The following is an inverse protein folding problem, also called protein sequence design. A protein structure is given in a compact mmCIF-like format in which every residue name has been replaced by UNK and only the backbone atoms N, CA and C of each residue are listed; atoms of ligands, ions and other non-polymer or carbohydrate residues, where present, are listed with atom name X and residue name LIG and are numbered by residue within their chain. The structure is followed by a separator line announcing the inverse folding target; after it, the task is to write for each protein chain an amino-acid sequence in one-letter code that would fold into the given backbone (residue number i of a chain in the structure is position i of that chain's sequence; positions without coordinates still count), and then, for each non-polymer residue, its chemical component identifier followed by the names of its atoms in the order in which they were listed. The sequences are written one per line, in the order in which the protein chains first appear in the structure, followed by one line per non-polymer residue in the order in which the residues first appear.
data_IF_868287652597
#
_entry.id   IF_868287652597
#
_cell.length_a   1.000
_cell.length_b   1.000
_cell.length_c   1.000
_cell.angle_alpha   90.00
_cell.angle_beta   90.00
_cell.angle_gamma   90.00
#
_symmetry.space_group_name_H-M   'P 1'
#
loop_
_entity.id
_entity.type
_entity.pdbx_description
1 polymer ?
#
# COMPACT_ATOMS: atom_id res chain seq x y z
N UNK A 1 26.53 19.41 3.77
CA UNK A 1 25.99 19.20 2.62
C UNK A 1 24.32 19.67 2.53
N UNK A 2 24.22 20.07 1.53
CA UNK A 2 22.70 20.48 1.34
C UNK A 2 21.73 19.28 1.90
N UNK A 3 20.38 19.72 2.45
CA UNK A 3 19.53 19.19 2.84
C UNK A 3 18.64 18.42 1.23
N UNK A 4 18.49 16.67 1.44
CA UNK A 4 17.43 16.41 0.64
C UNK A 4 16.05 17.62 0.29
N UNK A 5 15.54 18.55 1.02
CA UNK A 5 14.87 19.58 0.83
C UNK A 5 15.44 20.82 -0.28
N UNK A 6 16.29 21.29 0.21
CA UNK A 6 17.34 21.65 -0.74
C UNK A 6 17.91 21.97 -1.77
N UNK A 7 18.25 20.15 -2.60
CA UNK A 7 18.76 19.80 -3.32
C UNK A 7 17.37 20.15 -4.38
N UNK A 8 16.21 19.67 -3.89
CA UNK A 8 14.93 19.57 -4.65
C UNK A 8 14.58 21.08 -4.91
N UNK A 9 15.01 22.09 -4.04
CA UNK A 9 14.31 23.37 -4.21
C UNK A 9 15.13 24.11 -5.16
N UNK A 10 16.37 23.80 -5.65
CA UNK A 10 17.33 23.89 -6.54
C UNK A 10 16.63 23.85 -7.84
N UNK A 11 16.13 22.89 -8.28
CA UNK A 11 15.29 22.56 -9.37
C UNK A 11 13.81 22.82 -9.37
N UNK A 12 12.92 22.74 -8.65
CA UNK A 12 11.94 22.62 -8.00
C UNK A 12 11.11 23.91 -7.43
N UNK A 13 10.53 24.09 -7.85
CA UNK A 13 8.83 25.42 -6.94
C UNK A 13 8.25 24.55 -6.15
N UNK A 14 7.94 24.39 -4.57
CA UNK A 14 7.15 23.91 -4.27
C UNK A 14 5.86 24.46 -4.26
N UNK A 15 4.56 23.63 -4.89
CA UNK A 15 3.44 24.82 -5.13
C UNK A 15 2.39 24.43 -4.00
N UNK A 16 2.56 23.26 -3.09
CA UNK A 16 1.81 22.85 -1.87
C UNK A 16 1.80 21.12 -1.50
N UNK A 17 1.83 20.95 -0.47
CA UNK A 17 1.57 19.50 -0.05
C UNK A 17 0.58 18.92 -0.44
N UNK A 18 0.60 17.62 -0.67
CA UNK A 18 -0.59 16.38 -1.42
C UNK A 18 -0.75 15.96 0.16
N UNK A 19 0.39 15.08 0.50
CA UNK A 19 -0.13 14.17 1.51
C UNK A 19 1.44 13.90 2.35
N UNK A 20 0.89 13.97 3.85
CA UNK A 20 1.93 13.50 4.89
C UNK A 20 1.71 12.37 5.72
N UNK A 21 2.75 11.66 6.07
CA UNK A 21 2.21 10.54 6.86
C UNK A 21 3.69 10.06 7.99
N UNK A 22 3.93 9.07 8.54
CA UNK A 22 4.79 8.70 9.23
C UNK A 22 6.26 8.21 8.27
N UNK A 23 5.92 8.25 7.25
CA UNK A 23 7.46 7.69 6.22
C UNK A 23 7.58 8.83 5.63
N UNK A 24 6.96 10.22 5.30
CA UNK A 24 7.38 11.29 4.62
C UNK A 24 6.21 12.25 4.66
N UNK A 25 6.44 12.98 3.19
CA UNK A 25 5.41 13.88 3.01
C UNK A 25 5.99 13.94 1.33
N UNK A 26 4.47 14.48 0.77
CA UNK A 26 4.54 14.35 -0.36
C UNK A 26 4.24 16.11 -0.93
N UNK A 27 4.72 16.37 -1.62
CA UNK A 27 4.53 17.41 -2.56
C UNK A 27 4.13 17.88 -4.13
N UNK A 28 3.28 18.53 -4.15
CA UNK A 28 3.34 19.23 -5.92
C UNK A 28 4.20 19.77 -5.88
N UNK A 29 5.25 20.18 -7.21
CA UNK A 29 6.25 20.87 -7.36
C UNK A 29 5.96 21.22 -9.00
N UNK A 30 6.65 22.54 -8.98
CA UNK A 30 6.75 22.78 -10.75
C UNK A 30 8.50 22.67 -10.97
N UNK A 31 8.79 22.42 -12.12
CA UNK A 31 10.14 22.60 -12.98
C UNK A 31 10.50 24.11 -12.88
N UNK A 32 11.47 24.70 -12.47
CA UNK A 32 11.54 25.89 -12.76
C UNK A 32 11.99 26.20 -13.98
N UNK A 33 13.01 25.57 -14.74
CA UNK A 33 12.97 25.93 -16.36
C UNK A 33 12.18 25.01 -17.41
N UNK A 34 11.37 24.14 -16.45
CA UNK A 34 10.33 23.38 -17.83
C UNK A 34 8.66 24.13 -17.94
N UNK A 35 8.96 24.37 -16.45
CA UNK A 35 7.24 24.51 -16.21
C UNK A 35 6.43 23.71 -15.59
N UNK A 36 7.11 22.35 -16.28
CA UNK A 36 6.28 21.19 -15.37
C UNK A 36 5.58 20.57 -14.52
N UNK A 37 4.42 20.13 -14.13
CA UNK A 37 4.45 19.87 -12.60
C UNK A 37 5.03 18.56 -12.35
N UNK A 38 5.36 18.00 -11.24
CA UNK A 38 5.62 16.71 -10.91
C UNK A 38 5.38 16.62 -9.27
N UNK A 39 5.65 15.27 -9.00
CA UNK A 39 5.11 15.31 -7.25
C UNK A 39 6.82 14.92 -7.22
N UNK A 40 7.03 15.13 -5.85
CA UNK A 40 8.26 14.51 -4.89
C UNK A 40 7.63 14.39 -3.55
N UNK A 41 8.49 13.26 -3.83
CA UNK A 41 8.31 12.11 -2.42
C UNK A 41 9.35 12.20 -1.59
N UNK A 42 9.12 12.99 -0.27
CA UNK A 42 10.44 13.50 0.38
C UNK A 42 10.09 12.08 1.70
N UNK A 43 11.30 10.89 1.70
CA UNK A 43 11.29 9.96 2.63
C UNK A 43 12.63 10.29 3.50
N UNK A 44 11.89 9.91 4.77
CA UNK A 44 12.97 9.87 6.04
C UNK A 44 13.44 8.79 6.57
N UNK A 45 14.52 8.34 6.87
CA UNK A 45 15.15 7.42 7.47
C UNK A 45 13.93 6.82 8.48
N UNK A 46 14.15 5.46 8.94
CA UNK A 46 13.21 5.06 9.99
C UNK A 46 14.30 4.91 10.92
N UNK A 47 15.78 4.50 10.93
CA UNK A 47 16.84 4.22 11.62
C UNK A 47 17.52 5.21 11.15
N UNK A 48 18.44 6.10 11.87
CA UNK A 48 19.16 6.88 12.05
C UNK A 48 20.51 6.20 11.79
N UNK A 49 21.33 6.46 10.83
CA UNK A 49 22.75 5.71 10.85
C UNK A 49 22.39 4.23 9.92
N UNK A 50 21.55 3.74 9.16
CA UNK A 50 21.36 2.73 8.35
C UNK A 50 22.02 3.14 6.94
N UNK A 51 23.05 3.19 6.63
CA UNK A 51 24.34 3.20 5.66
C UNK A 51 23.66 2.24 4.60
N UNK A 52 23.56 0.86 5.05
CA UNK A 52 22.93 -0.09 3.64
C UNK A 52 21.42 0.59 3.13
N UNK A 53 20.86 1.00 4.00
CA UNK A 53 19.39 1.17 3.64
C UNK A 53 19.51 2.43 2.50
N UNK A 54 20.33 3.84 2.91
CA UNK A 54 20.53 4.52 1.57
C UNK A 54 21.26 3.66 0.34
N UNK A 55 21.73 2.79 0.34
CA UNK A 55 22.79 2.22 -0.53
C UNK A 55 21.62 1.37 -1.48
N UNK A 56 21.10 0.53 -0.96
CA UNK A 56 19.91 -0.67 -1.31
C UNK A 56 19.07 0.43 -2.02
N UNK A 57 18.32 1.79 -1.57
CA UNK A 57 17.82 2.51 -1.92
C UNK A 57 17.86 3.54 -3.13
N UNK A 58 19.24 4.07 -3.60
CA UNK A 58 19.94 4.26 -4.84
C UNK A 58 19.70 3.53 -5.55
N UNK A 59 20.44 2.10 -5.80
CA UNK A 59 20.27 1.04 -6.48
C UNK A 59 18.41 0.69 -7.20
N UNK A 60 17.90 0.87 -6.25
CA UNK A 60 16.33 0.81 -6.24
C UNK A 60 15.92 1.73 -7.13
N UNK A 61 15.98 2.95 -7.13
CA UNK A 61 15.64 4.11 -8.00
C UNK A 61 16.51 3.96 -8.99
N UNK A 62 17.74 3.57 -9.16
CA UNK A 62 19.19 3.36 -10.79
C UNK A 62 17.49 2.54 -11.42
N UNK A 63 17.09 1.82 -10.90
CA UNK A 63 16.70 0.29 -11.55
C UNK A 63 14.68 0.95 -12.40
N UNK A 64 14.79 2.02 -11.21
CA UNK A 64 13.14 2.39 -11.43
C UNK A 64 12.89 3.78 -12.10
N UNK A 65 14.31 4.27 -12.39
CA UNK A 65 14.13 5.58 -12.96
C UNK A 65 14.52 4.98 -15.01
N UNK A 66 14.62 3.76 -15.18
CA UNK A 66 14.88 3.56 -16.73
C UNK A 66 13.03 2.48 -16.87
N UNK A 67 12.34 2.49 -15.95
CA UNK A 67 10.95 2.05 -16.52
C UNK A 67 10.30 3.00 -17.10
N UNK A 68 9.65 2.56 -18.03
CA UNK A 68 8.86 3.69 -18.79
C UNK A 68 7.95 2.64 -19.37
N UNK A 69 6.48 2.93 -19.07
CA UNK A 69 5.32 2.32 -19.65
C UNK A 69 4.31 3.17 -19.38
N UNK A 70 3.17 3.39 -20.04
CA UNK A 70 1.70 4.60 -20.13
C UNK A 70 1.38 4.11 -18.99
N UNK A 71 1.11 2.77 -18.29
CA UNK A 71 0.26 2.78 -17.19
C UNK A 71 1.13 2.35 -15.89
N UNK A 72 2.57 3.10 -15.76
CA UNK A 72 3.58 3.35 -14.42
C UNK A 72 4.03 5.19 -14.54
N UNK A 73 4.06 5.58 -13.38
CA UNK A 73 4.07 6.64 -13.18
C UNK A 73 5.80 6.70 -13.45
N UNK A 74 6.01 7.64 -14.26
CA UNK A 74 7.39 7.67 -14.31
C UNK A 74 8.48 8.82 -13.31
N UNK A 75 9.13 8.05 -13.10
CA UNK A 75 10.29 8.54 -11.96
C UNK A 75 11.28 9.11 -12.83
N UNK A 76 11.54 11.01 -12.87
CA UNK A 76 12.33 11.65 -13.51
C UNK A 76 13.71 11.84 -12.57
N UNK A 77 13.57 12.01 -11.09
CA UNK A 77 14.97 12.44 -10.73
C UNK A 77 15.08 11.94 -9.24
N UNK A 78 16.13 11.86 -8.67
CA UNK A 78 16.42 11.09 -7.12
C UNK A 78 17.13 11.57 -6.13
N UNK A 79 17.02 12.04 -5.17
CA UNK A 79 17.70 12.75 -4.45
C UNK A 79 18.37 12.41 -3.06
N UNK A 80 19.22 12.55 -2.52
CA UNK A 80 19.60 11.87 -1.18
C UNK A 80 20.49 12.46 -0.60
N UNK A 81 20.73 12.81 1.01
CA UNK A 81 21.31 13.35 1.56
C UNK A 81 22.28 12.18 2.32
N UNK A 82 23.41 13.41 3.36
CA UNK A 82 24.23 12.65 4.04
C UNK A 82 23.34 11.69 5.60
N UNK A 83 22.32 12.29 5.87
CA UNK A 83 21.72 11.67 6.73
C UNK A 83 20.43 11.02 6.42
N UNK A 84 20.59 10.02 5.07
CA UNK A 84 20.16 9.08 4.47
C UNK A 84 18.62 9.37 4.68
N UNK A 85 18.44 10.83 4.04
CA UNK A 85 16.71 11.22 4.03
C UNK A 85 17.12 11.20 2.41
N UNK A 86 15.43 10.41 1.85
CA UNK A 86 15.57 10.55 0.48
C UNK A 86 14.49 11.26 -0.39
N UNK A 87 14.38 11.65 -1.50
CA UNK A 87 13.48 12.32 -2.17
C UNK A 87 13.57 11.71 -3.31
N UNK A 88 12.08 11.61 -3.96
CA UNK A 88 12.05 11.12 -5.41
C UNK A 88 11.08 11.96 -6.23
N UNK A 89 11.55 12.59 -7.44
CA UNK A 89 10.47 13.04 -8.06
C UNK A 89 9.90 12.69 -9.43
N UNK A 90 8.82 12.22 -9.23
CA UNK A 90 7.69 11.38 -10.24
C UNK A 90 6.87 12.20 -10.95
N UNK A 91 6.12 11.68 -12.01
CA UNK A 91 4.94 12.01 -12.66
C UNK A 91 4.02 12.83 -11.71
N UNK A 92 3.58 13.84 -12.17
CA UNK A 92 2.05 14.28 -11.45
C UNK A 92 1.12 13.36 -12.11
N UNK A 93 0.04 13.08 -12.07
CA UNK A 93 -0.92 12.61 -12.54
C UNK A 93 -2.21 13.26 -12.10
N UNK A 94 -2.78 14.11 -13.02
CA UNK A 94 -4.24 14.91 -12.78
C UNK A 94 -5.23 13.92 -12.76
N UNK A 95 -5.71 13.33 -11.46
CA UNK A 95 -6.69 12.16 -11.70
C UNK A 95 -7.06 11.85 -10.17
N UNK A 96 -7.87 10.74 -9.61
CA UNK A 96 -8.32 10.15 -8.74
C UNK A 96 -7.90 8.77 -8.24
N UNK A 97 -7.09 8.50 -7.14
CA UNK A 97 -6.77 6.75 -7.11
C UNK A 97 -8.35 6.44 -6.92
N UNK A 98 -7.86 5.04 -6.43
CA UNK A 98 -9.37 4.15 -6.59
C UNK A 98 -9.98 4.02 -5.34
N UNK A 99 -9.00 4.24 -4.52
CA UNK A 99 -9.86 3.95 -2.68
C UNK A 99 -10.67 5.98 -3.23
N UNK A 100 -10.30 6.80 -3.52
CA UNK A 100 -11.04 8.00 -3.34
C UNK A 100 -12.07 7.36 -4.42
N UNK A 101 -11.79 7.27 -5.34
CA UNK A 101 -12.93 6.69 -6.51
C UNK A 101 -14.18 6.27 -5.49
N UNK A 102 -13.59 5.09 -4.84
CA UNK A 102 -14.80 3.99 -4.22
C UNK A 102 -15.37 4.64 -3.18
N UNK A 103 -14.71 5.78 -2.26
CA UNK A 103 -15.26 6.65 -1.50
C UNK A 103 -16.33 7.48 -1.84
N UNK A 104 -16.07 8.04 -2.60
CA UNK A 104 -16.74 9.28 -3.49
C UNK A 104 -18.28 8.99 -4.17
N UNK A 105 -17.95 7.70 -5.09
CA UNK A 105 -18.44 7.13 -6.62
C UNK A 105 -19.42 5.82 -6.16
N UNK A 106 -18.74 5.35 -4.97
CA UNK A 106 -19.01 3.69 -4.33
C UNK A 106 -18.12 2.54 -5.70
N UNK A 107 -18.56 1.47 -5.81
CA UNK A 107 -18.34 0.79 -7.03
C UNK A 107 -18.54 1.22 -8.63
N UNK A 108 -17.94 1.48 -9.66
CA UNK A 108 -18.36 2.16 -10.69
C UNK A 108 -18.64 1.06 -11.59
N UNK A 109 -19.34 1.62 -12.72
CA UNK A 109 -19.92 0.34 -13.73
C UNK A 109 -18.94 -0.92 -13.84
N UNK A 110 -19.41 -1.99 -14.19
CA UNK A 110 -18.52 -3.09 -15.19
C UNK A 110 -17.77 -3.18 -15.72
N UNK A 111 -18.26 -1.48 -16.99
CA UNK A 111 -17.18 -1.73 -18.03
C UNK A 111 -15.77 -1.18 -17.41
N UNK A 112 -16.29 0.37 -16.66
CA UNK A 112 -15.15 0.86 -16.36
C UNK A 112 -14.22 -0.10 -15.27
N UNK A 113 -14.68 -0.79 -14.50
CA UNK A 113 -14.45 -1.96 -13.49
C UNK A 113 -13.22 -2.96 -14.44
N UNK A 114 -14.05 -3.20 -15.51
CA UNK A 114 -12.99 -4.12 -16.55
C UNK A 114 -11.83 -3.42 -16.84
N UNK A 115 -12.10 -1.98 -17.40
CA UNK A 115 -11.35 -1.29 -17.98
C UNK A 115 -9.88 -1.20 -17.03
N UNK A 116 -10.16 -0.72 -15.90
CA UNK A 116 -9.42 0.01 -15.07
C UNK A 116 -8.56 -1.85 -14.65
N UNK A 117 -9.12 -2.88 -14.68
CA UNK A 117 -8.47 -4.02 -13.98
C UNK A 117 -7.50 -4.35 -15.23
N UNK A 118 -8.22 -4.16 -16.54
CA UNK A 118 -6.89 -4.48 -17.91
C UNK A 118 -5.85 -3.66 -17.73
N UNK A 119 -6.04 -2.21 -17.34
CA UNK A 119 -4.48 -1.42 -17.74
C UNK A 119 -4.16 -1.97 -16.56
N UNK A 120 -4.68 -1.77 -15.17
CA UNK A 120 -3.93 -2.08 -13.97
C UNK A 120 -2.91 -3.41 -14.29
N UNK A 121 -3.09 -4.57 -15.16
CA UNK A 121 -2.35 -5.77 -15.24
C UNK A 121 -1.87 -5.59 -16.36
N UNK A 122 -1.72 -4.49 -17.68
CA UNK A 122 -0.37 -3.86 -18.59
C UNK A 122 0.79 -3.57 -17.74
N UNK A 123 0.18 -2.51 -16.25
CA UNK A 123 1.34 -2.31 -15.66
C UNK A 123 1.90 -3.59 -14.69
N UNK A 124 1.09 -4.34 -13.79
CA UNK A 124 1.60 -5.35 -13.14
C UNK A 124 2.75 -5.93 -13.89
N UNK A 125 1.72 -6.46 -15.34
CA UNK A 125 2.72 -7.56 -15.78
C UNK A 125 3.95 -7.04 -16.94
N UNK A 126 4.30 -5.89 -17.31
CA UNK A 126 5.39 -5.19 -17.44
C UNK A 126 6.31 -5.45 -16.25
N UNK A 127 6.36 -5.09 -15.16
CA UNK A 127 6.99 -4.99 -14.11
C UNK A 127 7.20 -6.79 -14.22
N UNK A 128 6.53 -7.87 -14.15
CA UNK A 128 6.73 -9.01 -13.74
C UNK A 128 7.76 -9.38 -14.87
N UNK A 129 7.38 -9.32 -16.24
CA UNK A 129 8.48 -9.35 -17.08
C UNK A 129 9.69 -9.28 -16.82
N UNK A 130 9.89 -7.95 -16.00
CA UNK A 130 11.28 -7.84 -15.66
C UNK A 130 11.80 -8.32 -14.34
N UNK A 131 11.27 -9.34 -13.84
CA UNK A 131 11.38 -10.09 -12.45
C UNK A 131 11.38 -8.85 -11.22
N UNK A 132 10.41 -7.91 -11.78
CA UNK A 132 10.16 -6.93 -10.42
C UNK A 132 8.40 -7.15 -9.85
N UNK A 133 8.47 -7.33 -8.32
CA UNK A 133 7.36 -7.99 -8.14
C UNK A 133 7.17 -6.46 -7.40
N UNK A 134 5.90 -5.91 -7.09
CA UNK A 134 5.22 -4.50 -6.55
C UNK A 134 5.46 -4.76 -4.95
N UNK A 135 4.17 -5.71 -4.53
CA UNK A 135 4.58 -6.11 -2.96
C UNK A 135 3.43 -5.51 -2.24
N UNK A 136 2.81 -4.15 -2.97
CA UNK A 136 2.45 -2.96 -2.66
C UNK A 136 0.95 -2.66 -3.53
N UNK A 137 0.43 -3.71 -4.24
CA UNK A 137 -1.00 -3.37 -5.51
C UNK A 137 -2.02 -3.29 -4.34
N UNK A 138 -2.63 -1.81 -4.16
CA UNK A 138 -3.57 -1.29 -3.59
C UNK A 138 -4.66 -0.28 -3.93
N UNK A 139 -5.70 0.01 -3.94
CA UNK A 139 -6.27 0.97 -4.69
C UNK A 139 -5.86 2.35 -4.54
N UNK A 140 -4.92 2.45 -3.60
CA UNK A 140 -4.21 3.96 -3.01
C UNK A 140 -3.08 3.83 -4.05
N UNK A 141 -2.65 3.25 -4.53
CA UNK A 141 -1.73 2.99 -5.75
C UNK A 141 -2.21 2.98 -7.23
N UNK A 142 -3.43 3.12 -7.36
CA UNK A 142 -3.78 2.55 -8.63
C UNK A 142 -4.76 4.27 -8.98
N UNK A 143 -3.72 4.84 -10.00
CA UNK A 143 -4.72 6.54 -10.73
C UNK A 143 -5.60 6.02 -11.30
N UNK A 144 -6.78 6.69 -11.51
CA UNK A 144 -7.42 6.59 -12.96
C UNK A 144 -7.37 8.32 -13.12
N UNK A 145 -7.05 8.50 -14.18
CA UNK A 145 -6.51 10.22 -15.15
C UNK A 145 -7.51 9.69 -16.78
N UNK A 146 -7.45 11.10 -17.22
CA UNK A 146 -7.08 10.83 -18.78
C UNK A 146 -6.37 10.83 -19.18
N UNK A 147 -5.80 10.32 -20.90
CA UNK A 147 -5.50 10.89 -21.41
C UNK A 147 -4.86 11.98 -22.14
N UNK A 148 -4.06 11.89 -23.32
CA UNK A 148 -4.42 13.07 -24.58
C UNK A 148 -5.55 13.17 -25.16
N UNK A 149 -6.54 12.16 -25.34
CA UNK A 149 -7.53 12.08 -26.12
C UNK A 149 -8.68 11.85 -25.59
N UNK A 150 -8.65 12.25 -23.88
CA UNK A 150 -10.00 12.24 -22.79
C UNK A 150 -10.31 10.66 -22.79
N UNK A 151 -9.54 9.72 -22.68
CA UNK A 151 -9.63 8.29 -22.23
C UNK A 151 -9.76 8.05 -21.14
N UNK A 152 -10.20 6.69 -20.46
CA UNK A 152 -9.48 6.85 -18.98
C UNK A 152 -8.30 6.28 -19.63
N UNK A 153 -7.43 6.37 -18.44
CA UNK A 153 -5.80 6.13 -18.47
C UNK A 153 -5.59 5.63 -16.97
N UNK A 154 -5.54 4.27 -16.61
CA UNK A 154 -4.99 4.42 -15.16
C UNK A 154 -3.53 4.32 -15.37
N UNK A 155 -2.79 4.78 -14.36
CA UNK A 155 -1.89 4.55 -13.88
C UNK A 155 -1.15 4.04 -12.43
N UNK A 156 -0.08 3.21 -12.44
CA UNK A 156 0.45 2.57 -11.38
C UNK A 156 1.52 3.03 -10.57
N UNK A 157 1.32 3.95 -9.61
CA UNK A 157 2.41 4.95 -9.35
C UNK A 157 2.94 4.22 -7.68
N UNK A 158 3.95 4.88 -7.13
CA UNK A 158 4.67 3.81 -5.81
C UNK A 158 5.16 2.76 -5.98
N UNK A 159 6.25 2.11 -6.99
CA UNK A 159 6.67 1.30 -7.14
C UNK A 159 7.53 0.65 -5.96
N UNK A 160 6.92 0.61 -4.94
CA UNK A 160 7.41 -0.25 -3.82
C UNK A 160 8.33 -0.38 -3.03
N UNK A 161 9.51 0.65 -3.40
CA UNK A 161 11.28 0.62 -3.32
C UNK A 161 11.41 0.39 -1.68
N UNK A 162 10.51 1.03 -1.05
CA UNK A 162 10.20 1.28 0.63
C UNK A 162 10.52 -0.29 1.01
N UNK A 163 9.27 -1.10 0.77
CA UNK A 163 8.67 -2.65 1.00
C UNK A 163 9.85 -3.57 0.69
N UNK A 164 11.17 -4.02 -0.23
CA UNK A 164 12.18 -4.26 -0.33
C UNK A 164 13.14 -4.02 1.07
N UNK A 165 13.16 -2.95 1.05
CA UNK A 165 14.35 -2.37 2.34
C UNK A 165 13.65 -2.98 3.65
N UNK A 166 12.29 -2.49 3.96
CA UNK A 166 11.13 -3.38 5.45
C UNK A 166 11.26 -4.90 5.50
N UNK A 167 11.41 -5.42 4.67
CA UNK A 167 11.00 -6.69 4.52
C UNK A 167 12.81 -6.99 5.39
N UNK A 168 13.82 -6.91 4.72
CA UNK A 168 14.50 -7.11 5.38
C UNK A 168 15.14 -6.64 7.11
N UNK A 169 15.00 -5.21 7.41
CA UNK A 169 15.19 -4.79 8.28
C UNK A 169 14.32 -5.12 9.65
N UNK A 170 12.90 -5.43 9.86
CA UNK A 170 12.01 -5.64 10.56
C UNK A 170 11.11 -6.36 10.72
N UNK A 171 10.95 -7.43 11.66
CA UNK A 171 10.11 -8.16 12.39
C UNK A 171 8.81 -7.54 12.56
N UNK A 172 8.06 -7.58 11.95
CA UNK A 172 6.29 -7.06 11.76
C UNK A 172 5.76 -6.40 12.75
N UNK A 173 6.35 -5.65 13.94
CA UNK A 173 5.77 -4.80 14.74
C UNK A 173 5.45 -3.67 14.69
N UNK A 174 4.97 -2.19 13.82
CA UNK A 174 4.70 -1.41 14.23
C UNK A 174 2.97 -0.88 14.21
N UNK A 175 2.48 -0.34 14.82
CA UNK A 175 1.32 -0.75 15.12
C UNK A 175 0.44 0.55 14.62
N UNK A 176 -0.50 0.41 14.10
CA UNK A 176 -1.70 1.89 13.67
C UNK A 176 -1.67 2.00 12.39
N UNK A 177 -0.07 2.06 11.55
CA UNK A 177 -0.11 2.39 9.90
C UNK A 177 -0.24 1.41 9.16
N UNK A 178 -0.20 0.33 9.93
CA UNK A 178 0.31 -1.48 9.32
C UNK A 178 -1.26 -1.86 8.96
N UNK A 179 -2.67 -1.61 9.38
CA UNK A 179 -3.64 -1.82 9.02
C UNK A 179 -4.57 -1.79 7.30
N UNK A 180 -3.95 -0.87 6.89
CA UNK A 180 -4.18 0.32 5.72
C UNK A 180 -3.63 -1.09 4.48
N UNK A 181 -2.19 -1.29 4.99
CA UNK A 181 -1.62 -2.06 3.86
C UNK A 181 -1.43 -3.78 4.45
N UNK A 182 -2.33 -4.13 5.28
CA UNK A 182 -2.92 -5.79 5.61
C UNK A 182 -3.85 -6.08 4.62
N UNK A 183 -4.69 -5.05 4.43
CA UNK A 183 -6.14 -5.10 3.75
C UNK A 183 -6.01 -6.03 2.37
N UNK A 184 -4.46 -5.60 1.49
CA UNK A 184 -4.44 -6.24 0.61
C UNK A 184 -3.20 -7.27 0.29
N UNK A 185 -2.68 -7.08 1.47
CA UNK A 185 -1.25 -8.16 1.41
C UNK A 185 -1.69 -9.59 1.02
N UNK A 186 -0.70 -10.18 -0.04
CA UNK A 186 -1.20 -11.99 -0.13
C UNK A 186 -0.82 -12.42 1.40
N UNK A 187 -1.12 -13.88 1.17
CA UNK A 187 -1.21 -14.59 2.20
C UNK A 187 0.28 -15.09 2.62
N UNK A 188 0.78 -15.41 1.42
CA UNK A 188 2.77 -15.50 1.20
C UNK A 188 3.61 -14.48 1.99
N UNK A 189 2.66 -12.90 2.03
CA UNK A 189 3.73 -11.99 2.47
C UNK A 189 3.53 -12.00 4.00
N UNK A 190 2.72 -12.50 4.34
CA UNK A 190 2.74 -12.78 5.86
C UNK A 190 3.68 -14.48 6.24
N UNK A 191 3.83 -14.92 5.41
CA UNK A 191 4.55 -16.11 5.83
C UNK A 191 6.29 -16.04 5.22
N UNK A 192 6.59 -15.04 4.95
CA UNK A 192 8.01 -14.46 4.56
C UNK A 192 8.78 -14.54 5.32
N UNK A 193 8.50 -14.45 6.85
CA UNK A 193 9.21 -14.65 7.98
C UNK A 193 9.89 -15.89 8.05
N UNK A 194 9.30 -17.00 7.48
CA UNK A 194 8.99 -18.46 7.39
C UNK A 194 10.22 -18.17 6.25
N UNK A 195 10.65 -17.70 5.77
CA UNK A 195 11.76 -18.50 3.86
C UNK A 195 10.42 -18.03 2.82
N UNK A 196 9.27 -18.46 3.22
CA UNK A 196 8.22 -17.99 1.65
C UNK A 196 9.23 -17.36 0.65
N UNK A 197 9.01 -17.74 -0.76
CA UNK A 197 9.45 -17.25 -1.46
C UNK A 197 8.08 -16.15 -2.16
N UNK A 198 8.37 -14.72 -2.13
CA UNK A 198 7.28 -14.38 -2.84
C UNK A 198 7.73 -14.03 -4.34
N UNK A 199 6.27 -14.48 -5.24
CA UNK A 199 6.91 -14.10 -6.38
C UNK A 199 5.64 -13.28 -7.17
N UNK A 200 5.57 -13.31 -8.89
CA UNK A 200 4.93 -12.02 -9.16
C UNK A 200 2.88 -12.72 -8.75
N UNK A 201 2.87 -13.77 -8.10
CA UNK A 201 1.61 -14.45 -8.19
C UNK A 201 1.11 -13.80 -6.79
N UNK A 202 2.05 -13.24 -5.94
CA UNK A 202 1.55 -11.71 -4.87
C UNK A 202 0.93 -11.20 -4.89
N UNK A 203 1.52 -10.35 -6.10
CA UNK A 203 0.62 -9.52 -6.47
C UNK A 203 -0.78 -9.76 -7.19
N UNK A 204 -0.53 -10.35 -7.57
CA UNK A 204 -2.11 -11.30 -8.41
C UNK A 204 -2.99 -11.76 -7.66
N UNK A 205 -3.00 -12.05 -6.12
CA UNK A 205 -3.72 -11.73 -5.03
C UNK A 205 -4.08 -10.36 -4.82
N UNK A 206 -3.03 -9.16 -4.40
CA UNK A 206 -3.47 -8.39 -4.29
C UNK A 206 -4.32 -7.35 -5.06
N UNK A 207 -4.14 -7.95 -6.39
CA UNK A 207 -4.93 -7.08 -7.35
C UNK A 207 -6.28 -8.01 -7.35
N UNK A 208 -6.66 -9.41 -7.02
CA UNK A 208 -7.35 -10.11 -6.97
C UNK A 208 -8.76 -9.31 -5.80
N UNK A 209 -8.03 -9.07 -4.40
CA UNK A 209 -8.41 -8.24 -3.97
C UNK A 209 -9.30 -6.57 -4.08
N UNK A 210 -8.32 -5.95 -4.67
CA UNK A 210 -8.75 -4.69 -5.24
C UNK A 210 -9.73 -4.81 -6.48
N UNK A 211 -9.74 -5.68 -7.20
CA UNK A 211 -10.84 -5.93 -8.08
C UNK A 211 -11.91 -6.62 -7.70
N UNK A 212 -11.92 -7.34 -6.51
CA UNK A 212 -13.02 -7.24 -5.75
C UNK A 212 -13.98 -6.72 -4.72
N UNK A 213 -12.72 -5.37 -4.32
CA UNK A 213 -13.43 -4.29 -3.95
C UNK A 213 -13.91 -3.02 -4.74
N UNK A 214 -13.30 -3.51 -5.89
CA UNK A 214 -13.90 -2.45 -7.08
C UNK A 214 -15.12 -2.77 -7.72
N UNK A 215 -15.20 -4.21 -7.82
CA UNK A 215 -17.00 -4.61 -8.28
C UNK A 215 -17.80 -4.66 -7.66
N UNK A 216 -17.73 -4.68 -5.77
CA UNK A 216 -18.74 -4.73 -4.84
C UNK A 216 -18.66 -3.66 -3.90
N UNK A 217 -17.36 -2.92 -3.51
CA UNK A 217 -17.32 -1.85 -3.06
C UNK A 217 -17.10 -2.16 -1.30
N UNK A 218 -16.71 -3.62 -1.19
CA UNK A 218 -16.68 -4.28 0.07
C UNK A 218 -14.99 -5.17 -0.04
N UNK A 219 -14.79 -5.08 0.72
CA UNK A 219 -13.52 -6.23 1.13
C UNK A 219 -13.58 -7.34 1.05
N UNK A 220 -13.23 -8.37 0.09
CA UNK A 220 -13.42 -9.85 0.44
C UNK A 220 -12.74 -10.74 1.81
N UNK A 221 -12.21 -10.10 2.82
CA UNK A 221 -11.93 -10.86 3.77
C UNK A 221 -11.98 -9.22 4.74
N UNK A 222 -12.73 -9.25 5.56
CA UNK A 222 -13.10 -8.77 7.00
C UNK A 222 -11.86 -9.31 8.56
N UNK A 223 -11.92 -8.08 9.50
CA UNK A 223 -10.91 -8.02 10.52
C UNK A 223 -10.88 -6.48 11.23
N UNK A 224 -11.46 -6.51 12.50
CA UNK A 224 -10.81 -5.77 13.54
C UNK A 224 -9.72 -4.92 13.63
N UNK A 225 -8.49 -6.01 13.49
CA UNK A 225 -7.47 -6.00 14.17
C UNK A 225 -6.37 -6.46 13.05
N UNK A 226 -5.34 -5.48 13.16
CA UNK A 226 -4.47 -6.62 12.09
C UNK A 226 -4.12 -7.90 12.14
N UNK A 227 -4.10 -8.71 13.26
CA UNK A 227 -3.79 -9.54 13.29
C UNK A 227 -5.17 -10.82 12.28
N UNK A 228 -6.25 -10.39 13.02
CA UNK A 228 -7.84 -10.73 12.57
C UNK A 228 -7.87 -10.84 11.04
N UNK A 229 -7.56 -9.75 10.14
CA UNK A 229 -7.05 -9.22 9.26
C UNK A 229 -5.89 -10.49 8.76
N UNK A 230 -4.81 -10.42 9.20
CA UNK A 230 -3.88 -11.09 8.64
C UNK A 230 -4.60 -12.89 8.44
N UNK A 231 -5.54 -13.50 9.95
CA UNK A 231 -5.69 -14.75 10.16
C UNK A 231 -6.90 -15.12 8.76
N UNK A 232 -7.77 -13.66 8.61
CA UNK A 232 -7.99 -14.08 7.26
C UNK A 232 -8.03 -14.42 6.03
N UNK A 233 -6.62 -13.56 5.56
CA UNK A 233 -6.27 -13.93 4.27
C UNK A 233 -5.63 -15.06 4.49
N UNK A 234 -5.07 -15.83 5.24
CA UNK A 234 -4.02 -16.65 5.27
C UNK A 234 -5.50 -17.82 5.46
N UNK A 235 -6.45 -18.07 5.96
CA UNK A 235 -7.31 -19.37 6.42
C UNK A 235 -8.57 -18.92 6.09
N UNK A 236 -9.42 -17.74 6.09
CA UNK A 236 -10.54 -17.31 5.69
C UNK A 236 -10.91 -17.56 4.33
N UNK A 237 -12.21 -18.07 3.51
CA UNK A 237 -12.44 -18.08 2.01
C UNK A 237 -12.65 -16.56 1.93
N UNK A 238 -12.29 -16.07 1.15
CA UNK A 238 -13.41 -14.59 0.97
C UNK A 238 -14.81 -14.71 1.35
N UNK A 239 -15.25 -13.70 1.15
CA UNK A 239 -16.60 -12.87 1.56
C UNK A 239 -17.73 -13.47 -0.08
N UNK A 240 -18.84 -14.17 0.56
CA UNK A 240 -19.47 -14.42 -0.95
C UNK A 240 -20.05 -13.76 -1.75
N UNK A 241 -19.96 -13.20 -2.77
CA UNK A 241 -20.75 -12.55 -3.24
C UNK A 241 -22.06 -12.65 -3.38
N UNK A 242 -23.04 -12.92 -2.84
CA UNK A 242 -24.42 -13.59 -2.61
C UNK A 242 -24.77 -12.57 -1.33
N UNK A 243 -23.49 -12.20 -0.05
CA UNK A 243 -23.13 -11.39 0.83
C UNK A 243 -22.75 -9.95 0.75
N UNK A 244 -21.81 -9.89 -0.79
CA UNK A 244 -21.06 -8.47 -1.08
C UNK A 244 -21.90 -7.85 -1.91
N UNK A 245 -22.98 -9.08 -2.78
CA UNK A 245 -23.67 -8.05 -4.29
C UNK A 245 -24.74 -8.79 -4.30
N UNK A 246 -25.80 -8.51 -2.64
CA UNK A 246 -27.06 -9.57 -2.96
C UNK A 246 -27.98 -9.06 -4.01
N UNK A 247 -28.04 -8.22 -5.12
CA UNK A 247 -28.25 -7.53 -6.45
C UNK A 247 -27.87 -8.46 -7.38
N UNK A 248 -26.49 -9.41 -6.99
CA UNK A 248 -26.78 -9.89 -8.32
C UNK A 248 -26.01 -9.19 -9.80
N UNK A 249 -24.93 -7.88 -9.26
CA UNK A 249 -24.73 -6.77 -11.02
C UNK A 249 -23.70 -7.52 -11.30
N UNK A 250 -22.57 -8.32 -10.66
CA UNK A 250 -21.47 -8.83 -10.63
C UNK A 250 -21.76 -10.22 -11.36
N UNK A 251 -21.37 -10.33 -12.58
CA UNK A 251 -21.51 -11.84 -13.78
C UNK A 251 -20.87 -12.59 -13.13
N UNK A 252 -21.13 -14.08 -13.37
CA UNK A 252 -20.37 -15.33 -12.96
C UNK A 252 -18.91 -15.57 -13.49
N UNK A 253 -18.62 -14.69 -14.87
CA UNK A 253 -17.41 -15.23 -15.50
C UNK A 253 -16.10 -14.12 -14.54
N UNK A 254 -16.52 -12.62 -13.73
CA UNK A 254 -15.71 -12.32 -13.02
C UNK A 254 -15.93 -12.35 -11.71
N UNK A 255 -16.86 -12.87 -11.38
CA UNK A 255 -16.17 -13.49 -10.06
C UNK A 255 -15.84 -14.95 -9.84
N UNK A 256 -15.87 -16.03 -10.71
CA UNK A 256 -14.78 -16.66 -10.72
C UNK A 256 -13.52 -16.06 -11.53
N UNK A 257 -13.14 -14.90 -11.68
CA UNK A 257 -12.05 -15.19 -12.12
C UNK A 257 -11.59 -14.50 -10.89
N UNK A 258 -11.89 -13.35 -9.91
CA UNK A 258 -11.39 -12.74 -8.85
C UNK A 258 -11.42 -13.80 -8.02
N UNK A 259 -12.36 -14.71 -7.95
CA UNK A 259 -12.12 -16.50 -6.79
C UNK A 259 -10.84 -16.68 -6.99
N UNK A 260 -10.61 -16.94 -8.24
CA UNK A 260 -9.63 -17.55 -8.55
C UNK A 260 -7.98 -16.95 -8.27
N UNK A 261 -8.19 -15.71 -8.35
CA UNK A 261 -7.13 -14.48 -7.76
C UNK A 261 -6.79 -14.58 -6.47
N UNK A 262 -7.89 -14.99 -5.87
CA UNK A 262 -7.79 -14.98 -4.23
C UNK A 262 -7.32 -16.46 -3.46
N UNK A 263 -7.61 -17.10 -3.93
CA UNK A 263 -6.82 -18.63 -3.98
C UNK A 263 -5.34 -18.09 -3.10
N UNK A 264 -5.93 -19.26 -1.59
CA UNK A 264 -4.91 -18.88 -0.55
C UNK A 264 -3.71 -19.47 -1.43
N UNK A 265 -3.20 -20.55 -2.08
CA UNK A 265 -2.02 -21.06 -2.28
C UNK A 265 -1.49 -20.39 -4.03
N UNK A 266 -0.41 -20.27 -3.80
CA UNK A 266 -0.04 -19.39 -5.32
C UNK A 266 -0.35 -20.17 -6.21
N UNK A 267 -0.22 -21.22 -6.49
CA UNK A 267 -0.34 -22.40 -7.45
C UNK A 267 -1.75 -22.30 -7.87
N UNK A 268 -2.51 -22.44 -7.12
CA UNK A 268 -4.16 -21.84 -7.43
C UNK A 268 -4.45 -21.08 -8.53
N UNK A 269 -3.45 -19.72 -8.34
CA UNK A 269 -4.01 -18.98 -8.97
C UNK A 269 -3.19 -18.73 -10.60
N UNK A 270 -3.79 -17.46 -11.24
CA UNK A 270 -3.36 -17.79 -12.50
C UNK A 270 -1.71 -17.68 -12.39
N UNK A 271 -0.91 -18.11 -13.56
CA UNK A 271 0.31 -18.38 -13.59
C UNK A 271 1.02 -17.03 -13.35
N UNK A 272 0.20 -16.11 -14.51
CA UNK A 272 0.87 -14.45 -14.63
C UNK A 272 -0.19 -13.97 -15.13
N UNK A 273 0.59 -12.35 -15.17
CA UNK A 273 -0.74 -11.20 -15.64
C UNK A 273 -1.05 -11.19 -17.08
N UNK A 274 -0.30 -12.23 -18.06
CA UNK A 274 -1.01 -12.26 -19.20
C UNK A 274 -2.25 -12.88 -19.23
N UNK A 275 -1.80 -14.42 -18.23
CA UNK A 275 -3.21 -15.03 -17.96
C UNK A 275 -4.50 -14.30 -17.57
N UNK A 276 -4.44 -13.13 -16.90
CA UNK A 276 -5.37 -12.97 -16.35
C UNK A 276 -6.40 -11.78 -17.12
N UNK A 277 -5.24 -11.58 -18.17
CA UNK A 277 -5.47 -10.54 -19.26
C UNK A 277 -6.14 -10.76 -19.94
N UNK A 278 -5.76 -12.00 -20.73
CA UNK A 278 -6.71 -12.88 -21.81
C UNK A 278 -7.72 -12.77 -21.37
N UNK A 279 -8.68 -13.53 -20.29
CA UNK A 279 -9.61 -13.43 -19.69
C UNK A 279 -10.49 -12.06 -19.71
N UNK A 280 -9.50 -11.00 -19.07
CA UNK A 280 -10.54 -9.60 -19.23
C UNK A 280 -10.66 -9.36 -20.55
N UNK A 281 -9.79 -9.67 -21.63
CA UNK A 281 -10.01 -8.89 -22.92
C UNK A 281 -11.04 -9.59 -23.48
N UNK A 282 -11.45 -10.59 -23.24
CA UNK A 282 -12.84 -11.41 -23.91
C UNK A 282 -14.21 -10.42 -22.74
N UNK A 283 -14.31 -10.05 -21.52
CA UNK A 283 -14.80 -9.69 -21.09
C UNK A 283 -15.23 -7.98 -20.90
N UNK A 284 -13.96 -7.22 -21.90
CA UNK A 284 -13.62 -5.72 -21.99
C UNK A 284 -14.60 -5.53 -23.53
N UNK A 285 -14.67 -6.83 -24.34
CA UNK A 285 -15.69 -6.32 -25.20
C UNK A 285 -17.14 -6.21 -25.25
N UNK A 286 -17.65 -7.26 -24.17
CA UNK A 286 -19.01 -7.15 -23.61
C UNK A 286 -19.30 -6.51 -22.69
N UNK A 287 -18.48 -5.55 -21.69
CA UNK A 287 -18.64 -4.36 -20.62
C UNK A 287 -18.07 -3.58 -21.04
N UNK A 288 -18.70 -2.68 -21.67
CA UNK A 288 -18.04 -1.65 -21.96
C UNK A 288 -18.75 -0.19 -20.61
N UNK A 289 -17.71 0.84 -20.50
CA UNK A 289 -18.15 1.97 -20.18
C UNK A 289 -18.71 3.12 -20.79
N UNK A 290 -19.16 4.38 -20.42
CA UNK A 290 -19.55 5.05 -21.03
C UNK A 290 -19.05 6.34 -21.17
N UNK A 291 -18.46 7.52 -21.61
CA UNK A 291 -17.75 8.76 -21.69
C UNK A 291 -18.16 9.72 -20.66
N UNK A 292 -19.56 9.10 -20.21
CA UNK A 292 -20.60 10.47 -19.05
C UNK A 292 -19.95 10.05 -18.20
N UNK A 293 -19.79 8.45 -17.79
CA UNK A 293 -19.69 8.23 -16.47
C UNK A 293 -18.13 8.49 -16.13
N UNK A 294 -17.23 8.37 -16.43
CA UNK A 294 -15.95 8.88 -16.99
C UNK A 294 -15.53 10.29 -16.20
N UNK A 295 -16.70 11.22 -17.03
CA UNK A 295 -17.04 13.05 -16.60
C UNK A 295 -17.39 12.65 -15.39
N UNK A 296 -18.46 12.14 -14.48
CA UNK A 296 -18.59 11.67 -13.62
C UNK A 296 -17.74 11.74 -12.39
N UNK A 297 -16.78 10.58 -12.63
CA UNK A 297 -15.96 10.41 -12.16
C UNK A 297 -14.86 11.09 -12.12
N UNK A 298 -14.08 11.94 -12.89
CA UNK A 298 -13.32 12.40 -13.05
C UNK A 298 -13.84 14.20 -13.37
N UNK A 299 -13.56 14.73 -12.44
CA UNK A 299 -14.18 16.41 -12.53
C UNK A 299 -13.26 17.02 -13.56
N UNK A 300 -13.24 17.71 -14.29
CA UNK A 300 -13.07 18.77 -15.42
C UNK A 300 -11.37 19.49 -14.93
N UNK A 301 -10.24 19.04 -16.09
CA UNK A 301 -9.19 18.99 -15.37
C UNK A 301 -8.80 20.23 -14.65
N UNK A 302 -9.55 21.58 -14.40
CA UNK A 302 -9.33 22.80 -13.95
C UNK A 302 -9.74 22.82 -12.38
N UNK A 303 -10.54 21.95 -12.09
CA UNK A 303 -11.31 21.89 -10.67
C UNK A 303 -9.71 20.65 -9.81
N UNK A 304 -10.14 19.67 -10.91
CA UNK A 304 -8.59 18.51 -10.08
C UNK A 304 -7.01 19.43 -9.93
N UNK A 305 -6.69 20.64 -10.32
CA UNK A 305 -5.49 21.63 -9.93
C UNK A 305 -6.18 22.69 -9.44
N UNK A 306 -7.56 23.11 -8.88
CA UNK A 306 -7.98 24.07 -7.97
C UNK A 306 -8.10 23.36 -6.63
N UNK A 307 -8.17 21.85 -6.45
CA UNK A 307 -8.14 21.29 -4.92
C UNK A 307 -7.01 20.37 -4.56
N UNK A 308 -6.01 20.78 -5.78
CA UNK A 308 -4.65 20.31 -4.91
C UNK A 308 -3.35 21.46 -4.41
N UNK A 309 -4.42 22.81 -4.32
CA UNK A 309 -3.77 23.92 -3.87
C UNK A 309 -4.85 24.80 -2.70
N UNK A 310 -5.49 23.74 -2.14
CA UNK A 310 -6.08 24.66 -1.12
C UNK A 310 -5.43 24.20 0.48
N UNK A 311 -4.49 24.25 0.53
CA UNK A 311 -3.64 24.89 2.11
C UNK A 311 -2.32 26.03 1.91
N UNK A 312 -2.58 26.79 1.73
CA UNK A 312 -1.59 28.07 2.03
C UNK A 312 -0.53 27.43 3.11
N UNK A 313 0.44 27.96 3.01
CA UNK A 313 1.71 27.47 3.90
C UNK A 313 1.91 28.68 4.85
N UNK A 314 0.79 27.81 6.34
CA UNK A 314 1.00 29.18 7.01
C UNK A 314 2.33 29.82 7.49
N UNK A 315 2.78 30.14 6.88
CA UNK A 315 4.30 31.19 7.73
C UNK A 315 3.83 31.26 8.92
N UNK A 316 4.91 31.24 9.83
CA UNK A 316 5.09 31.44 11.53
C UNK A 316 5.87 32.85 11.12
N UNK A 317 4.55 34.12 11.20
CA UNK A 317 4.45 35.02 11.58
C UNK A 317 4.74 35.40 12.96
N UNK A 318 6.57 35.81 13.08
CA UNK A 318 6.45 36.44 14.17
C UNK A 318 6.13 37.56 14.15
N UNK A 319 5.65 37.95 15.17
CA UNK A 319 5.35 38.80 16.01
C UNK A 319 5.05 38.73 17.45
N UNK A 320 5.96 39.68 18.08
CA UNK A 320 6.05 39.64 19.79
C UNK A 320 5.08 39.87 20.30
N UNK A 321 4.47 38.87 20.67
CA UNK A 321 3.28 38.54 22.03
C UNK A 321 4.06 39.70 22.96
N UNK A 322 3.31 41.12 22.83
CA UNK A 322 3.36 42.15 23.96
C UNK A 322 2.20 41.39 25.18
N UNK A 323 3.48 40.92 26.45
CA UNK A 323 2.44 40.51 27.98
C UNK A 323 1.68 41.57 28.00
N UNK A 324 0.32 40.64 28.43
CA UNK A 324 -0.81 41.94 29.09
C UNK A 324 -0.52 41.78 30.45
N UNK A 325 0.01 42.60 31.15
CA UNK A 325 -0.27 43.05 32.74
C UNK A 325 -1.02 41.97 33.72
N UNK A 326 -0.63 41.46 34.28
CA UNK A 326 -1.70 40.82 35.24
C UNK A 326 -2.22 41.38 36.68
N UNK A 327 -3.19 41.51 37.11
CA UNK A 327 -3.61 41.89 37.98
C UNK A 327 -3.15 41.43 39.48
N UNK A 328 -2.42 41.94 40.34
CA UNK A 328 -2.12 40.94 41.51
C UNK A 328 -3.18 41.00 42.45
N UNK A 329 -3.58 39.42 42.87
CA UNK A 329 -4.11 38.90 43.65
C UNK A 329 -3.68 37.90 44.20
N UNK A 330 -3.69 37.63 45.80
CA UNK A 330 -2.74 37.06 46.31
C UNK A 330 -3.19 35.40 46.46
N UNK A 331 -2.80 34.45 46.35
CA UNK A 331 -2.80 33.21 46.36
C UNK A 331 -1.97 32.42 47.14
N UNK A 332 -2.01 32.04 48.98
CA UNK A 332 -0.81 31.39 49.32
C UNK A 332 -0.76 29.59 48.83
N UNK A 333 0.07 29.11 48.34
CA UNK A 333 0.05 27.41 47.81
C UNK A 333 -0.15 26.87 49.15
N UNK A 334 -1.67 26.11 49.34
CA UNK A 334 -2.09 25.08 50.53
C UNK A 334 -0.79 23.60 49.38
N UNK A 335 -0.01 22.73 49.97
CA UNK A 335 0.30 21.62 49.58
C UNK A 335 -0.31 20.72 49.35
N UNK A 336 -0.11 19.66 48.39
CA UNK A 336 -0.95 18.79 47.80
C UNK A 336 -0.58 17.47 48.94
N UNK A 337 -1.75 17.15 49.58
CA UNK A 337 -2.15 15.73 50.97
C UNK A 337 -1.69 14.52 49.74
N UNK A 338 -0.94 14.20 49.97
CA UNK A 338 -0.50 12.69 49.10
C UNK A 338 -1.46 11.70 49.69
N UNK A 339 -2.37 10.49 48.95
CA UNK A 339 -3.11 9.43 48.96
C UNK A 339 -2.17 8.44 49.77
N UNK A 340 -2.96 8.21 50.83
CA UNK A 340 -2.69 6.65 51.40
C UNK A 340 -2.47 5.56 50.70
N UNK A 341 -1.52 4.53 50.58
CA UNK A 341 -1.69 2.94 49.96
C UNK A 341 -2.86 2.13 49.60
N UNK A 342 -3.23 1.91 49.19
CA UNK A 342 -4.03 1.08 48.99
C UNK A 342 -3.47 -0.37 49.55
N UNK A 343 -4.39 -1.27 50.08
CA UNK A 343 -4.29 -2.49 50.63
C UNK A 343 -3.65 -3.71 49.52
N UNK A 344 -2.46 -4.07 49.87
CA UNK A 344 -1.92 -5.17 49.22
C UNK A 344 -3.16 -6.79 48.99
N UNK A 345 -2.94 -6.62 48.01
CA UNK A 345 -3.80 -8.25 47.84
C UNK A 345 -3.14 -9.75 48.20
N UNK A 346 -3.45 -10.02 48.61
CA UNK A 346 -3.33 -11.56 49.43
C UNK A 346 -1.79 -12.43 48.22
N UNK A 347 -0.62 -12.93 48.46
CA UNK A 347 -0.25 -13.57 47.85
C UNK A 347 -0.96 -14.53 47.35
N UNK A 348 -0.78 -15.02 46.17
CA UNK A 348 -1.62 -16.40 45.10
C UNK A 348 -0.11 -17.38 45.37
N UNK A 349 -0.53 -18.56 45.99
CA UNK A 349 0.57 -19.74 46.05
C UNK A 349 0.49 -20.09 44.66
N UNK A 350 1.74 -20.91 43.92
CA UNK A 350 1.78 -21.33 42.93
C UNK A 350 1.15 -22.82 42.81
N UNK A 351 0.09 -23.32 42.11
CA UNK A 351 -0.13 -24.55 42.28
C UNK A 351 0.78 -25.73 42.03
N UNK A 352 1.03 -26.62 42.37
CA UNK A 352 2.14 -27.84 41.79
C UNK A 352 2.24 -27.96 40.30
N UNK A 353 3.10 -27.94 39.76
CA UNK A 353 3.26 -28.35 38.10
C UNK A 353 3.49 -30.00 37.81
N UNK A 354 2.34 -30.32 36.89
CA UNK A 354 2.32 -32.39 36.58
C UNK A 354 3.59 -32.14 36.13
N UNK A 355 3.76 -33.81 37.16
CA UNK A 355 5.09 -34.43 36.67
C UNK A 355 4.89 -34.72 34.94
N UNK A 356 6.19 -34.44 34.25
CA UNK A 356 6.11 -35.11 32.58
C UNK A 356 6.36 -36.97 33.05
N UNK A 357 5.03 -37.15 32.16
CA UNK A 357 5.64 -39.08 32.39
C UNK A 357 6.15 -39.07 30.68
N UNK A 358 7.66 -40.24 31.02
CA UNK A 358 8.44 -40.02 29.59
C UNK A 358 7.57 -40.71 28.96
N UNK A 359 8.39 -40.51 27.57
CA UNK A 359 7.34 -41.06 25.86
C UNK A 359 8.21 -42.30 25.71
N UNK A 360 6.94 -43.61 25.32
CA UNK A 360 7.58 -44.52 24.96
C UNK A 360 8.94 -44.47 23.56
N UNK A 361 9.87 -45.74 23.91
CA UNK A 361 10.93 -45.35 22.69
C UNK A 361 10.57 -45.73 21.04
N UNK A 362 11.13 -44.69 20.34
CA UNK A 362 10.34 -44.90 19.07
C UNK A 362 10.58 -46.39 18.22
N UNK A 363 10.04 -47.19 17.08
CA UNK A 363 10.32 -47.93 16.90
C UNK A 363 11.35 -48.22 15.66
N UNK A 364 12.66 -49.25 15.97
CA UNK A 364 13.23 -49.68 15.32
C UNK A 364 12.93 -49.81 13.88
N UNK A 365 14.00 -49.01 12.90
CA UNK A 365 13.74 -49.50 11.32
C UNK A 365 13.78 -50.80 11.16
N UNK A 366 12.66 -51.55 10.09
CA UNK A 366 12.90 -52.77 9.28
C UNK A 366 14.19 -53.03 8.60
N UNK A 367 15.25 -53.65 8.27
CA UNK A 367 15.98 -53.89 7.38
C UNK A 367 15.54 -54.66 6.38
N UNK A 368 15.27 -54.09 5.01
CA UNK A 368 14.95 -54.61 3.88
C UNK A 368 15.83 -55.44 3.31
N UNK A 369 16.07 -57.00 3.67
CA UNK A 369 16.56 -57.62 2.81
C UNK A 369 16.38 -57.62 1.01
N UNK A 370 17.54 -57.26 0.17
CA UNK A 370 17.45 -57.29 -0.94
C UNK A 370 17.29 -58.74 -1.53
N UNK A 371 16.90 -59.47 -1.75
CA UNK A 371 16.46 -60.27 -2.81
C UNK A 371 16.86 -60.40 -4.15
N UNK A 372 18.33 -61.12 -4.29
CA UNK A 372 18.64 -60.58 -6.28
C UNK A 372 17.95 -61.79 -6.41
N UNK A 373 17.57 -61.75 -8.03
CA UNK A 373 17.35 -63.04 -8.72
C UNK A 373 18.07 -63.02 -9.94
N UNK A 374 18.28 -63.70 -10.70
CA UNK A 374 19.06 -64.35 -11.81
C UNK A 374 19.07 -63.50 -13.11
#
# INVERSE_FOLDING_TARGET
MATVLEQVQEKYELLGKIKEGGMGAIYKVRHKLLGEERVVKIMRPQLEGDQEFAVRFVREAQTLIRVRHPNIAQLYDFFADEAGNAAMVMEYIPGIDLRELLRRHGPPSLGLAVEVAFQSLEAIGFLHRRNMVHRDISPDNLMLCRDADGKPLVKLIDLGIVKVLEAEATGLTSTGMFIGKVRYASPEQFKSAEGAKLDQRSDLYSFGVVLYELLTGRLPVVGDTASALIAAHLYHPPLGFDVTDPQGRVPSDLRDLVLKLLAKEPSDRPANAEAVQELLRQLKSRYRFSPEELEKVLPPQEELQATALTAPPTTPSGQPRTQPTAPTAGWEPTAPTVPAPAPTAPAVTPAPTPAVTPAPPAPRPRRWLCVGTP
#
